data_IF_344594217981
#
_entry.id   IF_344594217981
#
_cell.length_a   1.000
_cell.length_b   1.000
_cell.length_c   1.000
_cell.angle_alpha   90.00
_cell.angle_beta   90.00
_cell.angle_gamma   90.00
#
_symmetry.space_group_name_H-M   'P 1'
#
loop_
_entity.id
_entity.type
_entity.pdbx_description
1 polymer ?
#
# COMPACT_ATOMS: atom_id res chain seq x y z
N UNK A 1 3.04 7.31 6.20
CA UNK A 1 1.73 5.72 5.56
C UNK A 1 2.41 5.26 6.63
N UNK A 2 1.62 4.30 7.31
CA UNK A 2 2.18 3.60 8.98
C UNK A 2 2.74 1.94 7.59
N UNK A 3 3.12 1.66 8.35
CA UNK A 3 4.12 0.18 7.54
C UNK A 3 3.57 -1.07 8.29
N UNK A 4 3.30 -0.86 9.40
CA UNK A 4 2.58 -1.96 10.02
C UNK A 4 0.96 -0.77 11.19
N UNK A 5 -0.03 -1.97 11.32
CA UNK A 5 -1.54 -1.32 11.55
C UNK A 5 -1.35 -0.52 13.20
N UNK A 6 -0.33 -1.26 13.69
CA UNK A 6 0.34 -0.39 15.22
C UNK A 6 1.01 0.78 14.99
N UNK A 7 1.60 1.17 14.04
CA UNK A 7 2.09 2.58 13.30
C UNK A 7 0.93 3.66 13.48
N UNK A 8 -0.06 2.94 13.08
CA UNK A 8 -1.85 4.06 12.98
C UNK A 8 -1.97 4.49 14.10
N UNK A 9 -1.96 3.10 14.90
CA UNK A 9 -2.59 3.81 15.86
C UNK A 9 -1.64 4.67 17.20
N UNK A 10 -0.97 4.42 16.78
CA UNK A 10 0.56 5.13 17.57
C UNK A 10 0.26 6.61 17.27
N UNK A 11 0.23 6.50 16.05
CA UNK A 11 0.12 8.22 15.47
C UNK A 11 -1.29 8.55 15.80
N UNK A 12 -2.27 8.05 15.78
CA UNK A 12 -3.67 8.76 16.12
C UNK A 12 -3.49 8.77 17.27
N UNK A 13 -3.27 7.87 18.42
CA UNK A 13 -3.12 8.80 19.63
C UNK A 13 -1.86 9.44 20.06
N UNK A 14 -0.97 9.51 19.85
CA UNK A 14 0.06 10.55 19.75
C UNK A 14 -0.65 11.90 19.18
N UNK A 15 -0.88 12.04 18.30
CA UNK A 15 -2.40 13.30 17.71
C UNK A 15 -3.31 13.83 18.69
N UNK A 16 -4.48 12.44 19.20
CA UNK A 16 -5.44 13.27 20.06
C UNK A 16 -4.93 13.48 21.35
N UNK A 17 -3.50 12.78 22.08
CA UNK A 17 -3.19 12.82 22.87
C UNK A 17 -2.53 14.93 22.69
N UNK A 18 -2.08 14.98 21.79
CA UNK A 18 -1.32 16.40 21.43
C UNK A 18 -2.67 17.09 21.48
N UNK A 19 -3.04 16.95 20.63
CA UNK A 19 -4.54 17.97 20.46
C UNK A 19 -5.21 18.26 21.87
N UNK A 20 -5.31 17.22 22.88
CA UNK A 20 -6.30 17.44 23.96
C UNK A 20 -5.68 17.98 24.92
N UNK A 21 -4.46 17.77 25.40
CA UNK A 21 -3.13 18.38 26.56
C UNK A 21 -2.57 19.75 25.93
N UNK A 22 -1.97 20.13 24.92
CA UNK A 22 -1.20 20.86 24.36
C UNK A 22 -2.37 22.09 23.46
N UNK A 23 -3.39 21.54 22.42
CA UNK A 23 -4.13 22.41 21.59
C UNK A 23 -4.91 23.06 21.90
N UNK A 24 -6.00 22.27 22.45
CA UNK A 24 -7.19 22.70 22.69
C UNK A 24 -7.09 23.47 24.06
N UNK A 25 -6.20 23.34 24.94
CA UNK A 25 -5.70 24.31 26.09
C UNK A 25 -5.72 25.78 25.87
N UNK A 26 -4.73 26.08 24.98
CA UNK A 26 -4.08 27.41 24.13
C UNK A 26 -5.30 27.71 23.89
N UNK A 27 -5.86 27.15 22.76
CA UNK A 27 -7.27 27.79 21.57
C UNK A 27 -8.23 28.07 23.05
N UNK A 28 -8.44 27.31 23.59
CA UNK A 28 -9.53 27.61 24.73
C UNK A 28 -9.33 28.85 25.98
N UNK A 29 -8.05 29.48 25.53
CA UNK A 29 -7.54 30.86 26.56
C UNK A 29 -7.85 31.81 25.37
N UNK A 30 -7.97 31.74 24.04
CA UNK A 30 -8.25 32.78 23.26
C UNK A 30 -9.71 32.48 23.05
N UNK A 31 -10.11 31.17 22.76
CA UNK A 31 -11.88 31.75 21.93
C UNK A 31 -12.84 30.03 23.34
N UNK A 32 -13.14 29.79 24.34
CA UNK A 32 -13.45 29.18 25.48
C UNK A 32 -14.21 28.28 24.39
N UNK A 33 -15.09 28.16 23.56
CA UNK A 33 -15.79 27.41 22.52
C UNK A 33 -15.34 26.35 21.37
N UNK A 34 -14.06 26.74 21.28
CA UNK A 34 -13.01 25.80 20.71
C UNK A 34 -12.49 24.43 20.63
N UNK A 35 -13.47 23.90 19.27
CA UNK A 35 -12.76 22.48 19.39
C UNK A 35 -11.91 21.74 18.30
N UNK A 36 -11.73 20.79 18.38
CA UNK A 36 -10.82 19.91 17.08
C UNK A 36 -11.51 18.83 16.75
N UNK A 37 -12.48 18.67 15.94
CA UNK A 37 -13.28 17.13 15.85
C UNK A 37 -11.87 16.58 14.41
N UNK A 38 -11.27 15.11 14.85
CA UNK A 38 -10.98 14.44 13.86
C UNK A 38 -11.69 13.67 13.22
N UNK A 39 -11.79 13.03 12.04
CA UNK A 39 -12.65 12.15 11.28
C UNK A 39 -11.89 11.72 10.58
N UNK A 40 -11.96 10.15 10.83
CA UNK A 40 -11.24 8.91 9.81
C UNK A 40 -12.06 8.65 8.34
N UNK A 41 -11.28 9.65 7.46
CA UNK A 41 -12.49 9.74 5.90
C UNK A 41 -11.92 7.94 5.29
N UNK A 42 -11.11 7.77 5.26
CA UNK A 42 -10.25 6.19 5.28
C UNK A 42 -9.10 5.43 6.10
N UNK A 43 -9.41 4.32 5.70
CA UNK A 43 -8.01 3.19 6.32
C UNK A 43 -7.32 2.73 5.53
N UNK A 44 -6.31 2.66 4.97
CA UNK A 44 -5.69 1.60 4.52
C UNK A 44 -4.40 0.69 5.25
N UNK A 45 -5.34 -0.04 4.89
CA UNK A 45 -4.11 -1.93 5.49
C UNK A 45 -2.96 -1.71 4.83
N UNK A 46 -1.52 -1.92 5.61
CA UNK A 46 -0.80 -2.20 5.08
C UNK A 46 -0.51 -3.45 4.41
N UNK A 47 -0.03 -3.65 3.08
CA UNK A 47 0.74 -4.61 2.94
C UNK A 47 2.17 -5.62 3.43
N UNK A 48 1.90 -6.74 4.19
CA UNK A 48 3.07 -7.26 4.38
C UNK A 48 3.94 -8.16 3.89
N UNK A 49 5.31 -8.29 3.99
CA UNK A 49 5.99 -9.33 3.11
C UNK A 49 5.37 -10.52 4.02
N UNK A 50 5.30 -11.30 3.09
CA UNK A 50 5.14 -13.11 3.13
C UNK A 50 6.08 -13.71 3.34
N UNK A 51 6.95 -14.55 3.39
CA UNK A 51 8.19 -15.46 3.86
C UNK A 51 8.06 -16.42 2.41
N UNK A 52 6.44 -16.94 2.61
CA UNK A 52 6.68 -18.24 1.96
C UNK A 52 4.69 -17.98 1.42
N UNK A 53 4.85 -17.43 0.23
CA UNK A 53 4.41 -16.62 -0.69
C UNK A 53 3.81 -17.44 -2.03
N UNK A 54 2.75 -17.93 -2.54
CA UNK A 54 2.25 -19.51 -3.59
C UNK A 54 2.22 -18.11 -4.76
N UNK A 55 1.90 -16.53 -4.29
CA UNK A 55 1.52 -16.07 -5.28
C UNK A 55 2.98 -15.35 -5.86
N UNK A 56 3.76 -14.87 -4.93
CA UNK A 56 5.41 -14.38 -5.41
C UNK A 56 6.25 -15.56 -5.94
N UNK A 57 5.86 -16.83 -5.24
CA UNK A 57 6.54 -17.72 -6.14
C UNK A 57 6.12 -18.03 -7.46
N UNK A 58 4.59 -17.99 -8.15
CA UNK A 58 3.68 -17.99 -9.47
C UNK A 58 4.33 -16.71 -10.05
N UNK A 59 4.44 -15.43 -9.40
CA UNK A 59 5.02 -14.50 -10.47
C UNK A 59 6.49 -14.60 -10.73
N UNK A 60 7.21 -14.77 -9.69
CA UNK A 60 8.75 -15.15 -9.69
C UNK A 60 8.95 -15.88 -11.35
N UNK A 61 8.58 -17.34 -10.98
CA UNK A 61 8.53 -18.37 -12.04
C UNK A 61 7.63 -17.83 -13.76
N UNK A 62 6.89 -16.70 -13.61
CA UNK A 62 6.45 -16.52 -15.03
C UNK A 62 7.18 -15.26 -15.43
N UNK A 63 7.67 -14.47 -14.87
CA UNK A 63 8.53 -13.50 -14.87
C UNK A 63 10.24 -13.32 -15.57
N UNK A 64 10.46 -14.84 -14.43
CA UNK A 64 12.12 -14.81 -14.45
C UNK A 64 12.55 -13.53 -13.28
N UNK A 65 11.95 -13.10 -12.84
CA UNK A 65 12.59 -12.32 -11.94
C UNK A 65 11.97 -12.73 -10.59
N UNK A 66 13.31 -12.58 -9.87
CA UNK A 66 13.63 -12.91 -8.43
C UNK A 66 13.94 -11.91 -7.42
N UNK A 67 13.49 -10.63 -7.99
CA UNK A 67 13.49 -9.36 -7.30
C UNK A 67 12.38 -9.17 -6.45
N UNK A 68 12.39 -9.01 -5.29
CA UNK A 68 10.97 -8.74 -4.37
C UNK A 68 11.29 -7.27 -3.28
N UNK A 69 10.92 -6.62 -3.79
CA UNK A 69 10.97 -5.48 -3.36
C UNK A 69 9.84 -4.39 -2.38
N UNK A 70 9.66 -3.64 -1.17
CA UNK A 70 8.92 -3.03 -0.47
C UNK A 70 8.55 -1.81 -1.23
N UNK A 71 7.33 -1.27 -1.49
CA UNK A 71 7.03 0.01 -1.85
C UNK A 71 5.78 0.74 -0.91
N UNK A 72 6.35 1.91 -1.01
CA UNK A 72 5.39 3.03 0.07
C UNK A 72 4.42 3.63 -0.87
N UNK A 73 3.92 2.75 -1.63
CA UNK A 73 2.51 3.38 -2.14
C UNK A 73 1.49 2.15 -1.92
N UNK A 74 0.22 3.18 -1.51
CA UNK A 74 -1.16 2.47 -1.46
C UNK A 74 -1.65 1.41 -2.32
N UNK A 75 -2.12 0.70 -1.89
CA UNK A 75 -2.17 -0.92 -2.99
C UNK A 75 -3.76 -1.47 -2.04
N UNK A 76 -4.62 -2.37 -2.80
CA UNK A 76 -5.51 -3.03 -1.79
C UNK A 76 -5.15 -4.41 -1.66
N UNK A 77 -4.06 -4.77 -2.14
CA UNK A 77 -3.22 -6.22 -1.78
C UNK A 77 -3.43 -6.38 -0.44
N UNK A 78 -3.41 -5.47 0.53
CA UNK A 78 -3.45 -5.57 1.59
C UNK A 78 -5.01 -5.99 2.59
N UNK A 79 -5.56 -5.85 1.70
CA UNK A 79 -6.96 -6.46 1.65
C UNK A 79 -7.54 -8.21 1.58
N UNK A 80 -6.65 -8.05 0.35
CA UNK A 80 -6.60 -9.12 0.24
C UNK A 80 -5.76 -10.74 1.08
N UNK A 81 -4.98 -9.82 1.56
CA UNK A 81 -3.85 -10.58 2.57
C UNK A 81 -4.67 -10.51 3.58
N UNK A 82 -5.53 -9.97 4.25
CA UNK A 82 -5.94 -9.93 5.25
C UNK A 82 -7.30 -10.97 5.60
N UNK A 83 -8.13 -11.68 4.07
CA UNK A 83 -8.61 -12.45 4.26
C UNK A 83 -8.45 -13.64 3.72
N UNK A 84 -6.90 -13.90 3.88
CA UNK A 84 -5.91 -15.55 3.87
C UNK A 84 -5.47 -15.38 2.64
N UNK A 85 -5.69 -14.41 1.15
CA UNK A 85 -5.18 -14.82 0.43
C UNK A 85 -3.89 -14.44 -0.14
N UNK A 86 -2.99 -15.38 -0.57
CA UNK A 86 -2.14 -15.25 -0.75
C UNK A 86 -1.28 -13.89 -2.25
N UNK A 87 -1.03 -12.98 -2.21
CA UNK A 87 -0.85 -12.02 -2.87
C UNK A 87 0.65 -10.99 -2.79
N UNK A 88 0.87 -10.99 -4.13
CA UNK A 88 1.55 -9.68 -5.15
C UNK A 88 1.13 -8.85 -5.69
N UNK A 89 2.25 -7.64 -5.59
CA UNK A 89 1.77 -6.57 -6.52
C UNK A 89 2.87 -6.73 -7.81
N UNK A 90 2.23 -6.67 -8.91
CA UNK A 90 3.36 -7.11 -10.09
C UNK A 90 2.67 -6.17 -11.49
N UNK A 91 3.29 -5.84 -11.55
CA UNK A 91 2.31 -4.54 -13.37
C UNK A 91 3.55 -4.30 -13.69
N UNK A 92 3.42 -3.71 -15.07
CA UNK A 92 4.50 -3.04 -16.06
C UNK A 92 4.76 -1.62 -15.50
N UNK A 93 5.37 -0.70 -15.65
CA UNK A 93 6.17 0.49 -14.89
C UNK A 93 7.46 0.55 -14.30
N UNK A 94 7.57 1.16 -13.74
CA UNK A 94 8.55 1.78 -12.78
C UNK A 94 7.96 2.58 -11.54
N UNK A 95 8.45 2.12 -10.30
CA UNK A 95 8.11 3.31 -9.20
C UNK A 95 8.67 4.66 -9.24
N UNK A 96 9.51 4.53 -9.78
CA UNK A 96 10.37 5.72 -10.58
C UNK A 96 9.64 6.56 -11.23
N UNK A 97 8.55 6.36 -12.30
CA UNK A 97 7.70 7.35 -12.60
C UNK A 97 6.59 7.70 -12.32
N UNK A 98 6.43 6.73 -10.97
CA UNK A 98 4.86 7.34 -10.52
C UNK A 98 4.52 8.99 -9.86
N UNK A 99 3.81 9.15 -10.04
CA UNK A 99 3.32 10.99 -9.57
C UNK A 99 4.44 11.64 -10.24
N UNK A 100 4.96 11.56 -11.43
CA UNK A 100 5.85 12.70 -11.87
C UNK A 100 4.78 13.27 -13.08
N UNK A 101 5.26 14.44 -13.43
CA UNK A 101 5.01 14.81 -14.90
C UNK A 101 5.52 14.04 -15.93
N UNK A 102 4.40 13.84 -17.01
CA UNK A 102 4.87 13.12 -18.01
C UNK A 102 5.24 11.56 -17.64
N UNK A 103 4.46 11.36 -16.73
CA UNK A 103 4.62 9.54 -16.04
C UNK A 103 4.18 8.57 -17.42
N UNK A 104 5.09 7.46 -17.56
CA UNK A 104 5.03 6.51 -18.54
C UNK A 104 4.97 4.91 -18.68
N UNK A 105 4.85 4.50 -19.36
CA UNK A 105 5.20 2.96 -19.35
C UNK A 105 5.65 2.77 -20.33
N UNK A 106 6.99 2.13 -20.92
CA UNK A 106 7.37 1.54 -21.98
C UNK A 106 6.60 0.60 -22.58
N UNK A 107 6.48 0.72 -23.80
CA UNK A 107 5.66 -0.68 -24.77
C UNK A 107 6.74 -1.87 -24.80
N UNK A 108 7.83 -2.05 -24.07
CA UNK A 108 8.38 -3.57 -23.58
C UNK A 108 7.87 -3.52 -22.19
N UNK A 109 7.38 -2.88 -21.82
CA UNK A 109 6.87 -3.52 -20.32
C UNK A 109 5.75 -4.05 -20.45
N UNK A 110 4.87 -3.39 -21.17
CA UNK A 110 3.88 -3.70 -21.62
C UNK A 110 3.65 -5.08 -22.20
N UNK A 111 4.38 -5.56 -23.29
CA UNK A 111 4.73 -6.49 -23.84
C UNK A 111 5.07 -8.06 -22.93
N UNK A 112 5.74 -7.39 -21.66
CA UNK A 112 6.22 -8.66 -21.25
C UNK A 112 5.05 -8.78 -20.01
N UNK A 113 4.12 -7.67 -19.48
CA UNK A 113 3.15 -8.08 -18.81
C UNK A 113 1.86 -8.93 -19.77
N UNK A 114 1.88 -8.60 -21.00
CA UNK A 114 0.72 -9.30 -21.40
C UNK A 114 1.34 -11.05 -22.01
N UNK A 115 2.94 -11.07 -21.84
CA UNK A 115 3.39 -12.68 -22.27
C UNK A 115 2.72 -13.31 -21.33
N UNK A 116 3.40 -12.99 -19.43
CA UNK A 116 2.92 -12.80 -18.37
C UNK A 116 1.73 -13.35 -18.28
N UNK A 117 0.46 -12.76 -18.21
CA UNK A 117 -0.35 -12.69 -18.44
C UNK A 117 -1.54 -14.04 -19.57
N UNK A 118 -0.65 -13.97 -20.71
CA UNK A 118 -0.72 -14.87 -21.43
C UNK A 118 -0.49 -16.48 -20.74
N UNK A 119 1.09 -16.61 -20.54
CA UNK A 119 1.29 -17.38 -19.57
C UNK A 119 0.43 -18.38 -18.32
N UNK A 120 0.43 -17.12 -17.66
CA UNK A 120 -0.70 -17.49 -16.57
C UNK A 120 -1.82 -18.27 -16.99
N UNK A 121 -2.41 -17.73 -18.24
CA UNK A 121 -3.84 -18.25 -18.55
C UNK A 121 -3.56 -19.40 -19.17
N UNK A 122 -2.84 -20.05 -19.39
CA UNK A 122 -2.23 -21.28 -20.09
C UNK A 122 -1.86 -21.93 -19.14
N UNK A 123 -1.22 -21.84 -17.93
CA UNK A 123 -1.11 -22.66 -16.99
C UNK A 123 -2.12 -23.01 -15.94
N UNK A 124 -3.22 -22.13 -16.07
CA UNK A 124 -4.47 -22.20 -15.47
C UNK A 124 -5.79 -22.71 -15.79
N UNK A 125 -5.35 -23.20 -17.20
CA UNK A 125 -6.67 -23.69 -17.93
C UNK A 125 -6.14 -25.73 -18.23
N UNK A 126 -5.12 -25.51 -17.67
CA UNK A 126 -4.97 -27.50 -17.42
C UNK A 126 -5.35 -27.73 -15.90
#
# INVERSE_FOLDING_TARGET
RPVVPEDGEFVNKSMETYVQDILLPEMKKVYPKADIKKEIIGEIIGFTKEEKSEAINLVCNLTGDNSRDVVSFGTEAGLFQEIGISTVVCGPGSIEQAHKIDEYVSFDQIKKCLKMLADLKEQMSH
#
